data_IF_833024433553
#
_entry.id   IF_833024433553
#
_cell.length_a   1.000
_cell.length_b   1.000
_cell.length_c   1.000
_cell.angle_alpha   90.00
_cell.angle_beta   90.00
_cell.angle_gamma   90.00
#
_symmetry.space_group_name_H-M   'P 1'
#
loop_
_entity.id
_entity.type
_entity.pdbx_description
1 polymer ?
#
# COMPACT_ATOMS: atom_id res chain seq x y z
N UNK A 1 -40.08 20.38 35.18
CA UNK A 1 -40.31 19.72 34.50
C UNK A 1 -39.40 20.84 32.63
N UNK A 2 -38.09 20.69 32.52
CA UNK A 2 -37.71 21.56 31.49
C UNK A 2 -37.43 20.36 30.90
N UNK A 3 -37.49 21.55 29.32
CA UNK A 3 -37.70 20.78 27.94
C UNK A 3 -35.97 20.56 27.65
N UNK A 4 -35.73 18.65 27.30
CA UNK A 4 -34.71 18.53 26.97
C UNK A 4 -34.20 19.11 25.49
N UNK A 5 -34.51 19.69 24.76
CA UNK A 5 -34.25 20.51 23.25
C UNK A 5 -33.88 21.73 23.11
N UNK A 6 -33.80 22.62 24.63
CA UNK A 6 -33.20 23.98 24.59
C UNK A 6 -31.61 24.02 24.70
N UNK A 7 -31.41 24.85 23.70
CA UNK A 7 -29.74 25.41 23.61
C UNK A 7 -29.49 26.09 24.16
N UNK A 8 -28.21 25.65 25.24
CA UNK A 8 -27.20 26.75 26.48
C UNK A 8 -26.72 27.49 25.21
N UNK A 9 -26.54 28.80 26.68
CA UNK A 9 -26.16 30.10 26.12
C UNK A 9 -24.46 29.87 25.55
N UNK A 10 -24.08 30.48 24.98
CA UNK A 10 -23.14 30.89 24.43
C UNK A 10 -21.57 31.68 25.38
N UNK A 11 -20.83 31.55 26.27
CA UNK A 11 -19.85 32.33 26.77
C UNK A 11 -19.35 33.45 26.37
N UNK A 12 -19.32 34.50 26.50
CA UNK A 12 -18.43 35.15 25.43
C UNK A 12 -16.93 35.62 25.97
N UNK A 13 -16.29 34.80 26.62
CA UNK A 13 -14.81 35.02 26.24
C UNK A 13 -13.58 34.69 25.43
N UNK A 14 -14.33 34.02 24.01
CA UNK A 14 -13.15 33.65 22.81
C UNK A 14 -12.98 35.00 22.05
N UNK A 15 -11.26 35.56 22.54
CA UNK A 15 -10.62 36.36 22.21
C UNK A 15 -10.15 36.54 20.75
N UNK A 16 -11.07 36.82 19.62
CA UNK A 16 -10.62 36.84 18.23
C UNK A 16 -9.52 37.80 17.64
N UNK A 17 -7.94 37.09 18.07
CA UNK A 17 -6.79 37.88 17.99
C UNK A 17 -5.75 37.10 17.36
N UNK A 18 -5.81 36.43 16.54
CA UNK A 18 -4.56 36.17 15.83
C UNK A 18 -5.05 36.18 14.11
N UNK A 19 -5.25 36.80 13.13
CA UNK A 19 -5.44 36.93 12.19
C UNK A 19 -4.60 38.11 11.46
N UNK A 20 -3.24 37.84 11.22
CA UNK A 20 -2.87 39.05 10.13
C UNK A 20 -1.40 38.99 9.79
N UNK A 21 -1.38 38.54 8.05
CA UNK A 21 0.19 38.70 7.52
C UNK A 21 1.37 38.02 8.11
N UNK A 22 1.99 37.34 6.71
CA UNK A 22 2.47 38.14 4.74
C UNK A 22 2.42 37.08 3.96
N UNK A 23 2.62 38.14 3.15
CA UNK A 23 2.56 37.60 1.49
C UNK A 23 4.04 37.18 1.07
N UNK A 24 4.02 36.12 -0.03
CA UNK A 24 5.32 35.54 -0.89
C UNK A 24 5.80 36.82 -1.55
N UNK A 25 6.58 37.09 -2.12
CA UNK A 25 7.94 37.44 -3.22
C UNK A 25 7.63 37.25 -4.58
N UNK A 26 7.45 37.50 -5.74
CA UNK A 26 7.69 37.59 -6.88
C UNK A 26 9.37 37.01 -7.59
N UNK A 27 9.86 36.33 -8.38
CA UNK A 27 11.21 36.10 -8.53
C UNK A 27 11.50 37.24 -9.81
N UNK A 28 13.14 37.43 -10.34
CA UNK A 28 13.25 37.93 -10.88
C UNK A 28 14.10 37.56 -11.82
N UNK A 29 14.20 37.96 -13.22
CA UNK A 29 14.76 37.86 -14.84
C UNK A 29 15.66 38.69 -15.12
N UNK A 30 16.29 38.25 -16.15
CA UNK A 30 17.22 38.77 -16.73
C UNK A 30 18.68 38.07 -16.96
N UNK A 31 18.88 37.52 -18.42
CA UNK A 31 19.08 37.76 -19.76
C UNK A 31 20.41 38.53 -20.01
N UNK A 32 21.16 38.57 -21.53
CA UNK A 32 21.73 38.50 -21.79
C UNK A 32 23.24 38.02 -22.07
N UNK A 33 24.03 37.86 -23.35
CA UNK A 33 23.86 38.13 -24.62
C UNK A 33 25.20 37.59 -25.26
N UNK A 34 24.51 36.90 -26.75
CA UNK A 34 25.73 37.13 -27.91
C UNK A 34 27.46 36.96 -27.64
N UNK A 35 27.67 36.46 -28.95
CA UNK A 35 27.53 36.07 -30.44
C UNK A 35 28.66 35.31 -30.56
N UNK A 36 28.18 34.96 -31.74
CA UNK A 36 28.29 34.81 -32.88
C UNK A 36 29.89 35.14 -33.87
N UNK A 37 30.31 33.93 -34.45
CA UNK A 37 31.05 34.19 -35.76
C UNK A 37 30.90 33.05 -36.73
N UNK A 38 29.94 33.11 -37.52
CA UNK A 38 29.77 32.49 -39.17
C UNK A 38 31.17 32.18 -39.77
N UNK A 39 31.10 30.82 -40.96
CA UNK A 39 31.40 30.98 -42.51
C UNK A 39 33.06 30.63 -42.65
N UNK A 40 33.20 29.75 -42.96
CA UNK A 40 33.84 30.26 -44.53
C UNK A 40 34.82 28.76 -45.11
N UNK A 41 34.05 28.61 -46.38
CA UNK A 41 33.76 27.37 -47.45
C UNK A 41 35.13 26.58 -48.09
N UNK A 42 35.46 26.13 -48.85
CA UNK A 42 35.81 25.71 -50.33
C UNK A 42 37.55 25.73 -50.70
N UNK A 43 37.82 24.88 -51.46
CA UNK A 43 38.58 24.93 -52.32
C UNK A 43 39.92 23.81 -52.08
N UNK A 44 39.73 22.57 -53.06
CA UNK A 44 40.13 22.02 -53.95
C UNK A 44 41.69 22.25 -54.11
N UNK A 45 42.21 21.08 -55.59
CA UNK A 45 43.15 20.73 -56.16
C UNK A 45 43.87 19.47 -55.74
N UNK A 46 44.39 18.67 -56.83
CA UNK A 46 44.70 18.61 -57.94
C UNK A 46 45.51 17.05 -58.25
N UNK A 47 45.76 16.00 -59.19
CA UNK A 47 45.63 15.12 -59.42
C UNK A 47 47.67 15.19 -60.22
N UNK A 48 48.15 14.17 -60.03
CA UNK A 48 48.22 13.03 -61.19
C UNK A 48 49.16 11.64 -60.80
N UNK A 49 48.70 10.06 -61.06
CA UNK A 49 49.07 9.58 -61.59
C UNK A 49 50.45 8.94 -61.57
N UNK A 50 50.75 6.86 -61.30
CA UNK A 50 51.12 6.62 -62.00
C UNK A 50 51.02 4.95 -61.16
N UNK A 51 50.91 4.22 -62.34
CA UNK A 51 51.33 2.42 -62.07
C UNK A 51 50.41 1.73 -61.38
N UNK A 52 49.42 1.12 -62.73
CA UNK A 52 49.13 -0.61 -62.72
C UNK A 52 50.07 -1.05 -63.72
N UNK A 53 50.63 -2.51 -63.96
CA UNK A 53 49.31 -3.52 -63.22
C UNK A 53 49.66 -4.73 -62.44
N UNK A 54 49.35 -5.76 -62.03
CA UNK A 54 49.19 -6.74 -61.72
C UNK A 54 47.84 -8.05 -61.36
N UNK A 55 47.65 -8.76 -62.14
CA UNK A 55 46.56 -9.62 -62.33
C UNK A 55 46.79 -11.28 -61.15
N UNK A 56 45.27 -10.94 -60.24
CA UNK A 56 45.25 -12.48 -59.06
C UNK A 56 43.78 -12.23 -59.46
N UNK A 57 43.31 -13.12 -60.00
CA UNK A 57 42.53 -14.11 -60.34
C UNK A 57 42.10 -14.57 -58.58
N UNK A 58 41.05 -14.34 -57.83
CA UNK A 58 40.36 -14.98 -56.91
C UNK A 58 39.05 -14.94 -56.86
N UNK A 59 38.10 -15.82 -56.98
CA UNK A 59 37.27 -16.17 -57.13
C UNK A 59 36.11 -15.28 -56.50
N UNK A 60 35.20 -15.25 -56.75
CA UNK A 60 34.15 -14.53 -55.44
C UNK A 60 33.29 -15.08 -54.65
N UNK A 61 33.37 -14.75 -53.25
CA UNK A 61 31.56 -14.48 -52.89
C UNK A 61 31.00 -13.73 -52.69
N UNK A 62 29.85 -13.33 -53.40
CA UNK A 62 28.78 -12.37 -53.30
C UNK A 62 28.70 -11.69 -51.88
N UNK A 63 27.93 -11.08 -51.51
CA UNK A 63 27.95 -10.19 -50.52
C UNK A 63 27.46 -10.69 -49.09
N UNK A 64 27.71 -11.15 -47.99
CA UNK A 64 27.17 -11.74 -46.97
C UNK A 64 26.33 -10.49 -46.41
N UNK A 65 25.66 -9.42 -46.69
CA UNK A 65 25.45 -8.07 -46.28
C UNK A 65 24.05 -7.92 -47.04
N UNK A 66 23.39 -8.82 -47.42
CA UNK A 66 22.12 -9.18 -47.98
C UNK A 66 21.28 -10.21 -46.47
N UNK A 67 22.19 -10.83 -45.78
CA UNK A 67 21.62 -11.96 -44.96
C UNK A 67 21.34 -10.96 -43.25
N UNK A 68 22.24 -10.21 -43.33
CA UNK A 68 21.79 -8.91 -41.86
C UNK A 68 20.79 -8.01 -41.90
N UNK A 69 20.34 -8.13 -42.99
CA UNK A 69 18.90 -7.20 -43.12
C UNK A 69 17.57 -7.71 -42.70
N UNK A 70 17.72 -9.07 -42.60
CA UNK A 70 16.31 -9.54 -42.00
C UNK A 70 16.61 -10.50 -40.71
N UNK A 71 17.52 -9.88 -40.16
CA UNK A 71 17.33 -10.01 -38.49
C UNK A 71 16.46 -9.46 -38.02
N UNK A 72 15.39 -10.23 -37.10
CA UNK A 72 13.92 -9.85 -36.55
C UNK A 72 14.58 -8.14 -35.73
N UNK A 73 14.43 -7.44 -35.86
CA UNK A 73 14.26 -5.89 -34.93
C UNK A 73 13.89 -6.36 -33.70
N UNK A 74 14.49 -6.21 -32.68
CA UNK A 74 13.75 -6.93 -31.65
C UNK A 74 13.17 -5.59 -31.35
N UNK A 75 11.56 -6.30 -31.44
CA UNK A 75 10.36 -5.62 -31.03
C UNK A 75 10.84 -4.49 -29.58
N UNK A 76 10.50 -3.31 -29.92
CA UNK A 76 10.74 -2.79 -27.99
C UNK A 76 9.27 -3.23 -27.44
N UNK A 77 9.88 -3.80 -26.26
CA UNK A 77 8.60 -4.37 -25.11
C UNK A 77 7.71 -3.02 -25.20
N UNK A 78 7.76 -1.84 -25.46
CA UNK A 78 6.48 -0.63 -25.42
C UNK A 78 5.77 -1.21 -26.76
N UNK A 79 5.94 -1.86 -27.18
CA UNK A 79 5.28 -2.21 -28.96
C UNK A 79 3.99 -3.07 -28.37
N UNK A 80 3.63 -4.35 -27.25
CA UNK A 80 3.20 -4.87 -27.20
C UNK A 80 1.79 -3.87 -25.94
N UNK A 81 0.80 -4.32 -26.83
CA UNK A 81 -0.49 -3.97 -26.31
C UNK A 81 -0.72 -4.07 -24.80
N UNK A 82 -0.60 -5.32 -24.40
CA UNK A 82 -0.50 -6.07 -23.42
C UNK A 82 0.24 -5.77 -22.31
N UNK A 83 1.44 -5.64 -22.83
CA UNK A 83 2.77 -5.18 -21.85
C UNK A 83 2.17 -3.61 -21.44
N UNK A 84 1.80 -2.94 -22.07
CA UNK A 84 1.27 -1.37 -21.99
C UNK A 84 0.48 -1.71 -21.00
N UNK A 85 -0.61 -2.09 -21.25
CA UNK A 85 -1.95 -2.08 -20.41
C UNK A 85 -1.64 -2.77 -19.50
N UNK A 86 -0.54 -3.58 -18.35
CA UNK A 86 -0.07 -4.15 -17.60
C UNK A 86 0.37 -3.33 -16.74
N UNK A 87 1.56 -2.61 -17.45
CA UNK A 87 1.90 -1.64 -17.05
C UNK A 87 1.78 -0.19 -16.86
N UNK A 88 0.62 -0.21 -17.10
CA UNK A 88 -0.63 1.24 -16.84
C UNK A 88 -1.48 0.83 -15.93
N UNK A 89 -1.60 -0.69 -15.48
CA UNK A 89 -2.57 -1.39 -14.30
C UNK A 89 -1.34 -1.24 -13.14
N UNK A 90 -0.45 -0.96 -13.48
CA UNK A 90 0.66 -1.44 -12.23
C UNK A 90 0.38 -0.04 -11.50
N UNK A 91 1.33 0.78 -12.56
CA UNK A 91 1.12 2.22 -12.07
C UNK A 91 -0.05 2.85 -11.42
N UNK A 92 -1.07 2.52 -12.23
CA UNK A 92 -2.16 2.93 -11.15
C UNK A 92 -2.42 2.26 -9.72
N UNK A 93 -2.27 0.91 -10.29
CA UNK A 93 -2.69 0.41 -8.48
C UNK A 93 -1.28 0.88 -7.63
N UNK A 94 -0.28 1.11 -7.74
CA UNK A 94 1.01 1.87 -6.98
C UNK A 94 0.34 2.98 -6.58
N UNK A 95 0.05 4.39 -7.82
CA UNK A 95 -0.45 5.53 -7.50
C UNK A 95 -1.84 5.15 -6.31
N UNK A 96 -2.56 4.37 -6.85
CA UNK A 96 -4.19 4.20 -5.64
C UNK A 96 -3.68 3.58 -4.21
N UNK A 97 -2.58 2.68 -4.17
CA UNK A 97 -2.13 2.61 -2.79
C UNK A 97 -1.25 3.88 -1.99
N UNK A 98 -0.60 4.78 -3.01
CA UNK A 98 -0.14 5.88 -2.09
C UNK A 98 -0.87 6.79 -1.78
N UNK A 99 -2.10 7.12 -3.06
CA UNK A 99 -2.90 8.20 -2.85
C UNK A 99 -3.68 7.32 -1.27
N UNK A 100 -4.45 6.31 -1.26
CA UNK A 100 -5.18 6.28 -0.52
C UNK A 100 -4.48 5.89 1.45
N UNK A 101 -3.34 6.02 0.82
CA UNK A 101 -1.97 6.57 1.77
C UNK A 101 -1.79 7.35 2.84
N UNK A 102 -2.08 8.18 1.81
CA UNK A 102 -1.83 9.76 1.98
C UNK A 102 -3.27 9.96 2.48
N UNK A 103 -4.32 9.74 1.94
CA UNK A 103 -5.14 10.48 2.16
C UNK A 103 -6.20 9.21 4.16
N UNK A 104 -5.87 8.35 4.05
CA UNK A 104 -6.33 7.24 5.59
C UNK A 104 -5.68 8.45 6.38
N UNK A 105 -3.86 8.49 6.08
CA UNK A 105 -3.44 8.66 7.76
C UNK A 105 -3.93 10.13 7.68
N UNK A 106 -4.17 10.83 6.38
CA UNK A 106 -4.60 12.60 6.72
C UNK A 106 -5.76 12.60 7.74
N UNK A 107 -7.05 11.69 6.83
CA UNK A 107 -8.04 11.72 7.90
C UNK A 107 -8.06 10.97 9.31
N UNK A 108 -6.95 9.88 9.45
CA UNK A 108 -7.23 9.20 10.74
C UNK A 108 -6.71 10.00 11.70
N UNK A 109 -5.31 10.52 11.78
CA UNK A 109 -4.58 11.85 11.98
C UNK A 109 -5.15 13.36 12.69
N UNK A 110 -5.94 13.69 11.63
CA UNK A 110 -5.56 14.72 11.89
C UNK A 110 -7.05 15.66 11.58
N UNK A 111 -7.92 14.84 11.45
CA UNK A 111 -9.68 15.08 12.34
C UNK A 111 -9.92 14.36 13.31
N UNK A 112 -10.80 15.09 13.68
CA UNK A 112 -11.90 14.50 15.09
C UNK A 112 -12.45 13.15 14.79
N UNK A 113 -13.26 13.13 14.04
CA UNK A 113 -14.22 11.96 13.43
C UNK A 113 -13.46 10.58 12.52
N UNK A 114 -11.94 11.35 12.13
CA UNK A 114 -11.24 10.05 12.25
C UNK A 114 -10.55 9.38 13.01
N UNK A 115 -10.10 10.27 14.09
CA UNK A 115 -9.45 9.61 15.16
C UNK A 115 -10.08 8.97 16.22
N UNK A 116 -11.87 9.35 16.22
CA UNK A 116 -13.23 8.77 16.54
C UNK A 116 -13.06 7.92 16.76
N UNK A 117 -13.28 7.32 14.91
CA UNK A 117 -13.62 6.21 14.71
C UNK A 117 -12.87 4.75 14.42
N UNK A 118 -11.34 5.48 14.03
CA UNK A 118 -10.51 4.75 14.38
C UNK A 118 -10.52 4.05 15.71
N UNK A 119 -10.44 5.29 16.48
CA UNK A 119 -10.42 4.29 17.76
C UNK A 119 -11.22 3.83 18.76
N UNK A 120 -12.86 3.82 18.41
CA UNK A 120 -13.66 3.38 18.98
C UNK A 120 -14.02 1.89 18.34
N UNK A 121 -13.59 1.65 16.82
CA UNK A 121 -13.50 0.53 16.14
C UNK A 121 -12.17 -0.70 16.55
N UNK A 122 -11.41 -0.15 16.97
CA UNK A 122 -9.62 -0.62 18.00
C UNK A 122 -10.61 -1.14 19.32
N UNK A 123 -11.28 -0.14 20.09
CA UNK A 123 -11.55 -0.72 21.11
C UNK A 123 -13.10 -1.41 21.59
N UNK A 124 -13.84 -1.56 20.48
CA UNK A 124 -15.12 -2.29 20.08
C UNK A 124 -14.29 -3.44 20.19
N UNK A 125 -13.32 -3.55 19.15
CA UNK A 125 -12.87 -4.99 18.67
C UNK A 125 -12.09 -5.23 20.48
N UNK A 126 -11.15 -4.47 21.08
CA UNK A 126 -10.31 -5.29 22.42
C UNK A 126 -11.55 -5.62 22.85
N UNK A 127 -12.66 -4.82 23.49
CA UNK A 127 -13.36 -5.39 24.58
C UNK A 127 -14.26 -6.85 24.18
N UNK A 128 -14.43 -6.71 22.48
CA UNK A 128 -15.26 -7.88 22.07
C UNK A 128 -14.18 -9.10 22.31
N UNK A 129 -12.54 -8.50 22.18
CA UNK A 129 -12.39 -10.00 22.64
C UNK A 129 -11.24 -10.54 23.75
N UNK A 130 -11.71 -9.15 24.72
CA UNK A 130 -11.14 -10.07 26.36
C UNK A 130 -12.17 -10.63 26.84
N UNK A 131 -13.69 -11.09 26.43
CA UNK A 131 -14.52 -12.02 26.32
C UNK A 131 -14.16 -13.27 25.91
N UNK A 132 -12.55 -13.61 25.57
CA UNK A 132 -12.76 -15.20 25.18
C UNK A 132 -10.72 -15.11 25.15
N UNK A 133 -10.28 -14.61 26.42
CA UNK A 133 -8.95 -15.07 26.76
C UNK A 133 -8.31 -16.02 26.61
N UNK A 134 -8.62 -17.22 26.17
CA UNK A 134 -7.89 -18.34 25.32
C UNK A 134 -8.00 -18.48 23.90
N UNK A 135 -8.61 -17.26 23.16
CA UNK A 135 -8.17 -17.63 21.47
C UNK A 135 -7.58 -16.14 21.09
N UNK A 136 -7.60 -15.09 22.28
CA UNK A 136 -6.65 -14.17 22.29
C UNK A 136 -5.26 -14.55 22.17
N UNK A 137 -5.07 -15.24 23.85
CA UNK A 137 -3.20 -15.92 23.56
C UNK A 137 -2.83 -17.16 22.65
N UNK A 138 -4.06 -17.79 22.00
CA UNK A 138 -3.65 -18.72 20.92
C UNK A 138 -3.40 -17.46 19.58
N UNK A 139 -3.99 -16.79 19.27
CA UNK A 139 -4.19 -15.66 17.90
C UNK A 139 -2.88 -14.80 18.33
N UNK A 140 -2.41 -14.48 19.05
CA UNK A 140 -0.90 -13.62 19.42
C UNK A 140 0.24 -14.94 19.29
N UNK A 141 0.01 -15.78 19.72
CA UNK A 141 0.95 -16.58 19.66
C UNK A 141 1.22 -17.32 18.57
N UNK A 142 0.20 -17.13 17.79
CA UNK A 142 0.19 -17.67 16.56
C UNK A 142 0.74 -16.53 15.46
N UNK A 143 0.38 -15.19 15.95
CA UNK A 143 1.39 -13.86 14.82
C UNK A 143 2.43 -13.26 16.03
N UNK A 144 2.84 -13.94 17.28
CA UNK A 144 4.28 -13.75 17.24
C UNK A 144 5.42 -13.05 16.58
N UNK A 145 6.41 -12.13 16.92
CA UNK A 145 7.95 -12.19 16.40
C UNK A 145 8.65 -13.15 15.89
N UNK A 146 9.10 -14.31 16.95
CA UNK A 146 9.39 -15.96 16.81
C UNK A 146 8.53 -15.94 15.40
N UNK A 147 7.43 -16.58 15.28
CA UNK A 147 6.43 -17.01 14.20
C UNK A 147 6.46 -16.06 12.70
N UNK A 148 7.00 -15.18 12.68
CA UNK A 148 7.06 -14.21 11.74
C UNK A 148 8.59 -14.36 10.97
N UNK A 149 10.00 -14.89 11.93
CA UNK A 149 10.93 -14.94 12.13
C UNK A 149 10.99 -16.10 11.00
N UNK A 150 10.47 -17.24 11.73
CA UNK A 150 9.91 -18.63 10.78
C UNK A 150 9.86 -18.52 9.86
N UNK A 151 8.59 -17.77 9.68
CA UNK A 151 7.92 -17.74 8.16
C UNK A 151 8.76 -17.13 7.31
N UNK A 152 9.48 -15.89 7.82
CA UNK A 152 10.12 -15.23 6.77
C UNK A 152 11.52 -16.16 6.07
N UNK A 153 11.98 -17.38 7.54
CA UNK A 153 12.38 -18.00 6.89
C UNK A 153 12.40 -18.87 5.68
N UNK A 154 11.04 -19.46 6.22
CA UNK A 154 10.47 -20.31 4.88
C UNK A 154 10.37 -19.70 3.89
N UNK A 155 9.60 -18.97 3.71
CA UNK A 155 9.47 -17.50 2.17
C UNK A 155 10.99 -17.50 1.52
N UNK A 156 11.93 -17.17 2.51
CA UNK A 156 13.41 -17.52 1.89
C UNK A 156 14.05 -18.75 0.78
N UNK A 157 13.71 -19.78 1.79
CA UNK A 157 14.49 -21.29 0.96
C UNK A 157 13.31 -21.98 -0.02
N UNK A 158 11.81 -21.02 0.49
CA UNK A 158 11.43 -21.12 -1.26
C UNK A 158 11.98 -20.51 -2.23
N UNK A 159 12.20 -19.04 -1.96
CA UNK A 159 12.96 -18.20 -3.30
C UNK A 159 14.23 -19.01 -3.24
N UNK A 160 14.82 -19.24 -2.59
CA UNK A 160 16.13 -20.08 -3.13
C UNK A 160 16.26 -21.19 -3.65
N UNK A 161 15.11 -22.33 -3.38
CA UNK A 161 14.93 -23.35 -3.84
C UNK A 161 14.23 -23.14 -5.66
N UNK A 162 13.79 -22.00 -5.67
CA UNK A 162 13.20 -21.36 -6.78
C UNK A 162 14.20 -21.46 -8.06
N UNK A 163 15.73 -21.03 -7.17
CA UNK A 163 16.78 -20.68 -8.77
C UNK A 163 16.40 -19.63 -9.93
N UNK A 164 15.31 -18.32 -8.54
CA UNK A 164 15.17 -17.49 -9.76
C UNK A 164 15.51 -16.35 -9.07
N UNK A 165 16.60 -16.03 -8.96
CA UNK A 165 17.33 -15.02 -8.46
C UNK A 165 16.83 -13.41 -8.46
N UNK A 166 16.25 -13.39 -9.77
CA UNK A 166 16.12 -11.88 -9.81
C UNK A 166 14.14 -11.25 -9.61
N UNK A 167 13.54 -12.78 -9.14
CA UNK A 167 12.41 -12.80 -8.58
C UNK A 167 12.40 -12.89 -7.05
N UNK A 168 13.66 -13.01 -6.52
CA UNK A 168 13.69 -13.09 -4.73
C UNK A 168 14.02 -12.68 -4.76
N UNK A 169 15.27 -11.55 -5.50
CA UNK A 169 15.95 -9.99 -5.67
C UNK A 169 14.47 -9.47 -4.95
N UNK A 170 13.48 -9.29 -6.28
CA UNK A 170 12.35 -8.20 -6.55
C UNK A 170 11.41 -8.11 -4.64
N UNK A 171 11.26 -9.96 -4.61
CA UNK A 171 10.36 -10.01 -3.20
C UNK A 171 10.94 -9.23 -1.95
N UNK A 172 12.09 -9.58 -1.81
CA UNK A 172 13.41 -8.99 -0.92
C UNK A 172 13.36 -7.35 -1.23
N UNK A 173 13.50 -7.08 -2.05
CA UNK A 173 13.42 -5.58 -2.25
C UNK A 173 12.19 -5.22 -1.68
N UNK A 174 10.92 -5.77 -2.13
CA UNK A 174 9.51 -5.19 -1.42
C UNK A 174 9.68 -5.49 -0.43
N UNK A 175 9.74 -6.55 0.30
CA UNK A 175 9.97 -6.48 2.03
C UNK A 175 10.73 -5.50 3.06
N UNK A 176 11.71 -5.54 2.53
CA UNK A 176 12.48 -4.66 2.82
C UNK A 176 12.33 -3.07 2.60
N UNK A 177 11.67 -2.78 1.73
CA UNK A 177 11.62 -1.38 1.33
C UNK A 177 10.23 -0.49 1.64
N UNK A 178 9.07 -1.94 1.80
CA UNK A 178 7.88 -1.43 2.91
C UNK A 178 8.50 -1.32 4.16
N UNK A 179 9.10 -2.30 5.03
CA UNK A 179 9.28 -2.12 6.28
C UNK A 179 10.08 -0.78 6.51
N UNK A 180 11.09 -0.57 5.72
CA UNK A 180 11.80 0.99 6.12
C UNK A 180 10.92 2.12 5.81
N UNK A 181 9.98 1.43 4.61
CA UNK A 181 9.14 2.83 4.47
C UNK A 181 8.30 3.27 5.87
N UNK A 182 7.91 1.82 5.95
CA UNK A 182 6.82 1.59 7.36
C UNK A 182 7.37 2.63 8.78
N UNK A 183 8.81 2.06 9.15
CA UNK A 183 9.32 2.80 10.12
C UNK A 183 9.71 4.19 9.91
N UNK A 184 10.53 4.89 8.45
CA UNK A 184 10.28 5.56 8.47
C UNK A 184 9.04 6.87 8.72
N UNK A 185 7.51 6.51 7.93
CA UNK A 185 6.51 6.99 8.06
C UNK A 185 6.19 7.19 9.88
N UNK A 186 6.51 6.24 10.52
CA UNK A 186 6.31 5.63 11.89
C UNK A 186 6.31 7.06 12.28
N UNK A 187 8.00 6.69 12.61
CA UNK A 187 9.21 7.62 13.66
C UNK A 187 9.48 9.13 13.11
N UNK A 188 9.19 9.33 11.92
CA UNK A 188 9.81 10.36 11.42
C UNK A 188 8.87 11.43 10.42
N UNK A 189 7.83 11.06 10.06
CA UNK A 189 6.81 11.81 9.19
C UNK A 189 5.58 11.78 9.30
N UNK A 190 5.07 10.81 10.28
CA UNK A 190 3.78 10.68 10.52
C UNK A 190 3.45 11.22 12.26
N UNK A 191 2.97 12.90 12.22
CA UNK A 191 2.52 12.69 13.75
C UNK A 191 1.31 12.60 14.28
N UNK A 192 0.67 12.28 15.71
CA UNK A 192 -0.47 12.22 15.86
C UNK A 192 -0.99 13.50 16.72
N UNK A 193 -1.38 14.88 16.15
CA UNK A 193 -1.82 15.65 17.10
C UNK A 193 -2.83 15.25 18.09
N UNK A 194 -2.61 15.59 19.82
CA UNK A 194 -3.88 15.67 20.51
C UNK A 194 -4.59 16.54 19.94
N UNK A 195 -5.82 15.94 19.76
CA UNK A 195 -7.00 16.66 19.01
C UNK A 195 -7.92 17.25 20.49
N UNK A 196 -8.23 16.15 21.54
CA UNK A 196 -8.26 16.04 22.69
C UNK A 196 -10.07 15.40 22.27
N UNK A 197 -9.90 14.30 21.39
CA UNK A 197 -11.32 12.95 21.44
C UNK A 197 -10.94 11.97 21.37
N UNK A 198 -9.77 12.05 21.94
CA UNK A 198 -9.47 10.08 22.37
C UNK A 198 -8.79 10.30 23.70
N UNK A 199 -8.25 9.08 24.71
CA UNK A 199 -7.19 9.23 25.58
C UNK A 199 -6.05 9.21 24.81
N UNK A 200 -5.22 10.17 25.05
CA UNK A 200 -3.60 10.36 24.93
C UNK A 200 -2.71 9.57 23.78
N UNK A 201 -3.00 8.31 23.97
CA UNK A 201 -2.54 7.62 22.76
C UNK A 201 -1.24 8.15 21.53
N UNK A 202 -0.19 8.07 21.78
CA UNK A 202 0.92 8.63 20.78
C UNK A 202 0.45 7.98 19.06
N UNK A 203 1.10 8.46 18.17
CA UNK A 203 0.74 7.82 16.97
C UNK A 203 1.43 6.32 17.05
N UNK A 204 0.66 5.65 16.24
CA UNK A 204 0.80 4.36 15.97
C UNK A 204 0.79 4.05 14.53
N UNK A 205 1.10 4.56 13.94
CA UNK A 205 -0.01 5.01 12.11
C UNK A 205 1.65 4.81 11.88
N UNK A 206 1.97 3.46 10.70
CA UNK A 206 1.50 3.00 10.04
C UNK A 206 1.92 1.16 11.27
N UNK A 207 1.34 0.34 11.50
CA UNK A 207 1.63 -0.98 11.86
C UNK A 207 2.67 -1.92 11.64
N UNK A 208 3.90 -2.09 12.14
CA UNK A 208 5.16 -2.53 11.57
C UNK A 208 5.18 -3.98 11.69
N UNK A 209 4.07 -4.45 12.63
CA UNK A 209 3.84 -6.08 12.77
C UNK A 209 3.14 -6.58 11.41
N UNK A 210 2.07 -5.85 10.91
CA UNK A 210 1.40 -5.82 10.09
C UNK A 210 2.29 -5.78 8.65
N UNK A 211 2.92 -4.79 8.86
CA UNK A 211 4.04 -4.17 7.56
C UNK A 211 4.46 -5.44 7.31
N UNK A 212 4.97 -6.32 8.17
CA UNK A 212 5.86 -7.74 8.17
C UNK A 212 4.83 -8.50 7.63
N UNK A 213 4.06 -9.09 8.12
CA UNK A 213 2.76 -9.90 7.98
C UNK A 213 2.66 -9.99 6.72
N UNK A 214 2.19 -8.86 6.37
CA UNK A 214 1.47 -8.29 4.80
C UNK A 214 2.40 -8.84 3.28
N UNK A 215 3.89 -8.29 3.68
CA UNK A 215 4.97 -8.41 2.97
C UNK A 215 5.78 -9.35 2.87
N UNK A 216 5.40 -10.27 3.68
CA UNK A 216 5.99 -12.11 3.73
C UNK A 216 4.75 -12.85 3.02
N UNK A 217 3.17 -12.55 3.24
CA UNK A 217 2.30 -13.17 2.42
C UNK A 217 2.37 -12.61 1.12
N UNK A 218 2.44 -11.48 0.53
CA UNK A 218 2.93 -11.05 -0.65
C UNK A 218 4.47 -11.56 -1.36
N UNK A 219 5.30 -11.99 -1.00
CA UNK A 219 6.30 -11.94 -1.07
C UNK A 219 6.46 -14.36 -1.20
N UNK A 220 5.63 -14.39 -0.55
CA UNK A 220 5.21 -16.34 -0.81
C UNK A 220 4.28 -16.23 -2.02
N UNK A 221 3.47 -15.14 -2.31
CA UNK A 221 2.61 -15.26 -3.38
C UNK A 221 3.55 -15.11 -4.89
N UNK A 222 4.48 -13.84 -4.49
CA UNK A 222 5.22 -13.62 -5.78
C UNK A 222 6.37 -15.13 -6.25
N UNK A 223 6.15 -16.31 -4.86
CA UNK A 223 7.81 -16.77 -5.30
C UNK A 223 6.92 -18.05 -5.68
N UNK A 224 5.61 -18.66 -5.35
CA UNK A 224 5.04 -19.75 -5.25
C UNK A 224 5.13 -20.36 -6.46
N UNK A 225 4.98 -21.72 -6.78
CA UNK A 225 4.64 -22.40 -7.80
C UNK A 225 3.20 -21.90 -8.26
N UNK A 226 2.87 -21.66 -9.65
CA UNK A 226 1.87 -21.81 -10.25
C UNK A 226 0.87 -22.58 -9.98
N UNK A 227 0.99 -23.57 -9.38
CA UNK A 227 -0.31 -24.70 -9.09
C UNK A 227 -0.25 -24.03 -7.40
N UNK A 228 0.06 -23.75 -6.83
CA UNK A 228 -0.14 -23.31 -5.31
C UNK A 228 -0.24 -22.21 -4.68
N UNK A 229 -0.42 -20.97 -5.75
CA UNK A 229 -0.59 -19.34 -6.38
C UNK A 229 -1.35 -18.82 -5.23
N UNK A 230 -2.55 -19.71 -5.92
CA UNK A 230 -4.03 -19.49 -5.50
C UNK A 230 -4.05 -19.99 -4.37
N UNK A 231 -3.63 -21.20 -3.53
CA UNK A 231 -3.55 -21.47 -1.99
C UNK A 231 -2.77 -20.49 -1.74
N UNK A 232 -1.89 -19.85 -1.68
CA UNK A 232 -1.03 -18.92 -1.35
C UNK A 232 -1.38 -17.86 -1.18
N UNK A 233 -2.40 -17.05 -2.43
CA UNK A 233 -3.01 -16.18 -2.00
C UNK A 233 -3.74 -15.68 -0.21
N UNK A 234 -4.90 -16.95 -0.53
CA UNK A 234 -5.72 -17.39 0.61
C UNK A 234 -5.14 -17.44 1.79
N UNK A 235 -3.76 -18.22 1.49
CA UNK A 235 -3.33 -18.29 2.97
C UNK A 235 -2.60 -16.89 3.48
N UNK A 236 -2.23 -16.49 2.40
CA UNK A 236 -1.59 -14.92 3.04
C UNK A 236 -2.23 -13.59 3.22
N UNK A 237 -3.96 -13.94 2.56
CA UNK A 237 -4.79 -13.42 2.94
C UNK A 237 -5.36 -13.52 4.44
N UNK A 238 -5.50 -14.73 5.29
CA UNK A 238 -6.11 -14.98 5.95
C UNK A 238 -5.23 -14.82 7.46
N UNK A 239 -3.62 -15.42 7.31
CA UNK A 239 -2.57 -14.54 7.67
C UNK A 239 -2.32 -13.08 8.14
N UNK A 240 -2.54 -12.16 7.11
CA UNK A 240 -2.51 -10.79 6.89
C UNK A 240 -3.92 -10.32 8.18
N UNK A 241 -4.80 -10.50 7.70
CA UNK A 241 -6.26 -10.16 8.52
C UNK A 241 -6.01 -10.76 9.31
N UNK A 242 -5.76 -12.31 10.07
CA UNK A 242 -5.40 -12.17 11.53
C UNK A 242 -4.06 -11.14 12.26
N UNK A 243 -3.39 -11.20 11.55
CA UNK A 243 -2.55 -10.29 11.90
C UNK A 243 -3.07 -8.79 12.20
N UNK A 244 -3.59 -8.56 11.61
CA UNK A 244 -4.13 -7.00 11.59
C UNK A 244 -5.25 -6.81 12.49
N UNK A 245 -6.04 -7.87 13.01
CA UNK A 245 -6.71 -8.13 13.45
C UNK A 245 -6.40 -8.53 15.50
N UNK A 246 -4.94 -8.95 15.55
CA UNK A 246 -4.64 -9.58 16.34
C UNK A 246 -3.74 -8.06 17.39
N UNK A 247 -3.23 -7.52 16.57
CA UNK A 247 -2.62 -5.87 16.69
C UNK A 247 -4.37 -5.12 17.34
N UNK A 248 -5.18 -5.01 16.83
CA UNK A 248 -6.30 -4.64 16.87
C UNK A 248 -7.23 -5.01 18.83
N UNK A 249 -6.81 -6.52 19.14
CA UNK A 249 -7.33 -7.09 19.94
C UNK A 249 -6.70 -6.76 21.11
N UNK A 250 -5.21 -6.22 21.20
CA UNK A 250 -4.48 -5.67 22.10
C UNK A 250 -3.97 -4.76 22.46
N UNK A 251 -4.72 -4.21 21.19
CA UNK A 251 -5.16 -1.89 21.63
C UNK A 251 -3.68 -1.44 21.04
N UNK A 252 -2.58 -2.13 20.43
CA UNK A 252 -1.64 -1.73 19.93
C UNK A 252 -1.74 -0.88 18.62
N UNK A 253 -2.59 -1.00 17.87
CA UNK A 253 -3.27 -0.87 16.29
C UNK A 253 -4.65 -0.39 16.36
N UNK A 254 -5.02 0.89 15.28
CA UNK A 254 -6.11 0.97 14.93
C UNK A 254 -6.36 0.70 13.99
N UNK A 255 -7.58 0.25 13.10
CA UNK A 255 -7.31 -0.14 12.05
C UNK A 255 -6.85 0.67 10.70
N UNK A 256 -7.06 2.38 11.20
CA UNK A 256 -5.99 2.84 9.94
C UNK A 256 -4.53 2.52 9.83
N UNK A 257 -3.98 2.17 11.12
CA UNK A 257 -2.75 1.66 11.14
C UNK A 257 -2.20 0.11 10.25
N UNK A 258 -3.34 -0.28 10.45
CA UNK A 258 -3.47 -1.72 9.55
C UNK A 258 -3.97 -1.73 8.25
N UNK A 259 -4.60 -1.08 7.36
CA UNK A 259 -4.50 -0.71 6.32
C UNK A 259 -3.72 0.16 5.31
N UNK A 260 -3.14 1.03 6.66
CA UNK A 260 -2.11 1.96 6.00
C UNK A 260 -1.03 0.80 5.67
N UNK A 261 -0.17 -0.09 6.65
CA UNK A 261 0.40 -1.00 6.51
C UNK A 261 0.46 -2.06 5.26
N UNK A 262 -0.79 -2.29 5.08
CA UNK A 262 -1.04 -3.23 4.17
C UNK A 262 -1.05 -2.47 2.88
N UNK A 263 -1.50 -1.06 2.93
CA UNK A 263 -0.95 -0.63 1.16
C UNK A 263 0.20 0.08 0.98
N UNK A 264 1.13 0.11 1.97
CA UNK A 264 2.38 0.01 1.63
C UNK A 264 2.77 -0.84 1.12
N UNK A 265 2.65 -2.23 2.08
CA UNK A 265 3.10 -3.70 1.42
C UNK A 265 2.72 -3.27 -0.08
N UNK A 266 1.67 -3.00 -0.58
CA UNK A 266 0.77 -3.28 -2.19
C UNK A 266 1.23 -2.97 -2.87
N UNK A 267 1.81 -1.31 -2.27
CA UNK A 267 2.70 -0.54 -3.25
C UNK A 267 3.73 -0.71 -3.80
N UNK A 268 4.91 -1.95 -2.79
CA UNK A 268 6.12 -1.70 -2.91
C UNK A 268 6.14 -3.75 -3.65
N UNK A 269 4.82 -4.12 -3.78
CA UNK A 269 4.95 -5.63 -3.82
C UNK A 269 4.07 -5.11 -5.42
N UNK A 270 3.39 -4.09 -6.06
CA UNK A 270 3.61 -3.88 -7.10
C UNK A 270 4.23 -3.36 -8.18
N UNK A 271 4.97 -2.50 -7.44
CA UNK A 271 5.78 -1.53 -8.06
C UNK A 271 7.00 -2.89 -8.67
N UNK A 272 7.02 -3.87 -7.35
CA UNK A 272 8.55 -4.67 -7.77
C UNK A 272 7.74 -5.99 -8.50
N UNK A 273 6.59 -6.10 -8.29
CA UNK A 273 5.90 -7.41 -9.44
C UNK A 273 6.86 -7.64 -10.88
N UNK A 274 6.97 -8.95 -11.47
CA UNK A 274 7.67 -9.05 -12.91
C UNK A 274 5.76 -8.95 -13.28
N UNK A 275 6.38 -8.28 -14.48
CA UNK A 275 5.27 -8.34 -15.80
C UNK A 275 5.63 -9.70 -16.52
N UNK A 276 5.10 -11.16 -16.60
CA UNK A 276 5.61 -12.66 -16.93
C UNK A 276 3.71 -12.73 -17.60
N UNK A 277 4.09 -13.10 -18.71
CA UNK A 277 3.01 -14.22 -19.47
C UNK A 277 3.03 -15.68 -18.08
N UNK A 278 2.10 -15.76 -17.24
CA UNK A 278 1.88 -17.03 -16.63
C UNK A 278 1.02 -17.59 -16.72
N UNK A 279 0.63 -18.73 -17.09
CA UNK A 279 -0.26 -19.45 -17.37
C UNK A 279 -0.96 -19.81 -15.99
N UNK A 280 -2.49 -19.60 -15.67
CA UNK A 280 -2.61 -19.53 -13.73
C UNK A 280 -3.58 -20.57 -14.14
N UNK A 281 -3.61 -21.51 -13.04
CA UNK A 281 -4.20 -22.53 -12.43
C UNK A 281 -5.68 -21.76 -11.42
N UNK A 282 -6.64 -22.34 -11.42
CA UNK A 282 -7.76 -21.85 -10.77
C UNK A 282 -8.21 -20.37 -10.40
N UNK A 283 -8.40 -19.30 -11.67
CA UNK A 283 -8.54 -18.02 -12.28
C UNK A 283 -10.20 -17.95 -11.32
N UNK A 284 -10.82 -18.69 -11.55
CA UNK A 284 -11.92 -18.80 -10.70
C UNK A 284 -11.96 -18.60 -9.21
N UNK A 285 -11.32 -19.23 -8.35
CA UNK A 285 -11.09 -18.77 -7.00
C UNK A 285 -10.23 -17.75 -6.77
N UNK A 286 -9.52 -17.39 -7.93
CA UNK A 286 -8.78 -15.92 -7.19
C UNK A 286 -10.05 -15.01 -7.79
N UNK A 287 -11.43 -15.15 -8.72
CA UNK A 287 -12.48 -13.98 -8.40
C UNK A 287 -12.96 -14.13 -7.74
N UNK A 288 -13.48 -15.18 -7.02
CA UNK A 288 -14.29 -15.46 -5.73
C UNK A 288 -13.89 -14.15 -4.50
N UNK A 289 -12.56 -14.45 -4.73
CA UNK A 289 -11.83 -14.16 -3.46
C UNK A 289 -12.53 -12.34 -3.62
N UNK A 290 -12.18 -11.16 -4.48
CA UNK A 290 -12.88 -9.91 -4.74
C UNK A 290 -14.56 -10.04 -4.55
N UNK A 291 -15.39 -10.69 -4.85
CA UNK A 291 -16.46 -10.30 -4.14
C UNK A 291 -16.58 -10.80 -2.94
N UNK A 292 -15.98 -11.76 -2.29
CA UNK A 292 -15.90 -12.07 -0.63
C UNK A 292 -15.44 -10.57 0.03
N UNK A 293 -14.49 -10.20 -0.46
CA UNK A 293 -13.47 -8.52 0.20
C UNK A 293 -14.43 -7.38 -0.47
N UNK A 294 -15.58 -7.27 -1.23
CA UNK A 294 -16.35 -6.80 -1.24
C UNK A 294 -17.69 -6.81 -0.74
N UNK A 295 -17.98 -7.83 -0.55
CA UNK A 295 -18.91 -8.33 0.89
C UNK A 295 -18.62 -7.67 2.06
N UNK A 296 -17.64 -8.19 2.23
CA UNK A 296 -16.82 -8.03 3.76
C UNK A 296 -16.68 -6.60 4.16
N UNK A 297 -16.84 -5.34 3.13
CA UNK A 297 -16.65 -4.24 2.56
C UNK A 297 -17.76 -3.35 2.77
N UNK A 298 -19.06 -3.93 2.51
CA UNK A 298 -20.55 -3.99 2.56
C UNK A 298 -20.60 -4.09 4.16
N UNK A 299 -20.05 -5.31 4.53
CA UNK A 299 -20.51 -5.21 5.72
C UNK A 299 -20.07 -4.49 7.05
N UNK A 300 -19.04 -4.15 6.53
CA UNK A 300 -17.69 -3.20 7.44
C UNK A 300 -18.59 -1.49 7.40
N UNK A 301 -19.14 -1.26 6.01
CA UNK A 301 -19.99 0.16 6.37
C UNK A 301 -21.21 -0.55 6.61
N UNK A 302 -22.30 -1.24 6.55
CA UNK A 302 -23.36 -1.53 7.51
C UNK A 302 -23.17 -1.44 8.94
N UNK A 303 -22.41 -2.27 9.56
CA UNK A 303 -22.18 -2.45 10.92
C UNK A 303 -21.43 -0.91 11.60
N UNK A 304 -20.37 -0.61 10.94
CA UNK A 304 -19.80 1.29 11.17
C UNK A 304 -21.22 1.93 11.32
N UNK A 305 -22.08 2.29 10.15
CA UNK A 305 -23.04 3.25 10.15
C UNK A 305 -24.25 2.51 11.38
N UNK A 306 -24.58 1.19 11.50
CA UNK A 306 -25.53 0.98 12.40
C UNK A 306 -25.14 0.54 14.04
N UNK A 307 -23.91 0.59 14.47
CA UNK A 307 -23.13 1.16 15.76
C UNK A 307 -22.67 2.28 16.26
N UNK A 308 -22.42 3.01 14.90
CA UNK A 308 -22.24 5.02 14.84
C UNK A 308 -23.60 5.59 15.11
N UNK A 309 -25.05 4.44 14.93
CA UNK A 309 -26.01 5.02 15.24
C UNK A 309 -26.71 5.80 16.33
N UNK A 310 -27.31 6.77 16.70
CA UNK A 310 -27.63 7.98 17.42
C UNK A 310 -25.85 8.18 18.21
N UNK A 311 -24.66 8.30 17.95
CA UNK A 311 -23.93 8.50 18.36
C UNK A 311 -23.48 10.16 18.57
N UNK A 312 -23.06 10.90 19.34
CA UNK A 312 -22.51 12.25 19.48
C UNK A 312 -21.25 12.68 19.92
N UNK A 313 -20.90 13.24 18.36
CA UNK A 313 -19.30 13.82 19.33
C UNK A 313 -18.75 14.31 20.67
N UNK A 314 -19.88 14.74 21.51
CA UNK A 314 -19.65 15.14 22.86
C UNK A 314 -19.64 14.08 23.79
N UNK A 315 -19.75 12.82 23.43
CA UNK A 315 -19.40 11.77 24.09
C UNK A 315 -17.94 10.98 23.91
N UNK A 316 -17.25 11.87 23.05
CA UNK A 316 -15.77 11.13 22.70
C UNK A 316 -15.06 12.31 23.57
N UNK A 317 -15.49 13.43 23.54
CA UNK A 317 -14.44 14.70 24.30
C UNK A 317 -14.24 13.87 25.90
N UNK A 318 -12.53 14.10 26.41
CA UNK A 318 -12.08 13.96 26.98
C UNK A 318 -12.74 15.03 28.38
N UNK A 319 -13.42 14.25 29.84
CA UNK A 319 -13.49 15.19 30.47
C UNK A 319 -15.21 15.13 30.54
N UNK A 320 -15.55 14.97 29.45
CA UNK A 320 -17.54 14.44 29.38
C UNK A 320 -17.85 14.33 30.42
N UNK A 321 -17.31 13.12 31.64
CA UNK A 321 -17.39 12.05 32.28
C UNK A 321 -18.32 10.89 31.21
N UNK A 322 -18.69 10.82 30.34
CA UNK A 322 -19.01 10.11 29.24
C UNK A 322 -18.19 9.53 28.28
N UNK A 323 -17.11 8.68 28.40
CA UNK A 323 -15.64 8.50 27.28
C UNK A 323 -16.55 7.48 26.31
N UNK A 324 -15.73 6.81 25.91
CA UNK A 324 -16.28 5.88 24.66
C UNK A 324 -16.62 4.60 25.83
N UNK A 325 -15.70 4.29 26.85
CA UNK A 325 -16.09 3.25 27.92
C UNK A 325 -17.54 2.78 28.21
N UNK A 326 -18.20 4.72 28.58
CA UNK A 326 -19.44 4.81 29.02
C UNK A 326 -20.55 4.48 27.79
N UNK A 327 -20.04 4.50 26.11
CA UNK A 327 -21.26 4.97 25.03
C UNK A 327 -21.14 3.10 25.07
N UNK A 328 -20.14 2.92 25.14
CA UNK A 328 -19.84 1.16 25.00
C UNK A 328 -20.70 -0.17 26.20
N UNK A 329 -20.59 0.81 26.95
CA UNK A 329 -21.32 0.05 28.19
C UNK A 329 -22.89 0.46 28.40
N UNK A 330 -23.38 1.56 27.86
CA UNK A 330 -24.78 1.63 27.67
C UNK A 330 -25.36 0.74 26.67
N UNK A 331 -24.53 0.19 25.45
CA UNK A 331 -24.79 -0.93 24.85
C UNK A 331 -24.04 -1.97 24.02
N UNK A 332 -24.02 -2.94 25.13
CA UNK A 332 -22.94 -4.35 24.93
C UNK A 332 -23.00 -4.72 23.63
N UNK A 333 -24.05 -4.58 22.73
CA UNK A 333 -24.08 -5.07 21.32
C UNK A 333 -23.04 -4.32 20.53
N UNK A 334 -22.73 -2.97 21.05
CA UNK A 334 -22.56 -2.31 19.93
C UNK A 334 -21.23 -2.41 19.55
N UNK A 335 -20.08 -3.04 21.01
CA UNK A 335 -18.77 -3.24 20.45
C UNK A 335 -18.48 -4.44 20.01
N UNK A 336 -19.71 -5.83 20.14
CA UNK A 336 -19.77 -6.63 18.92
C UNK A 336 -19.42 -6.46 17.46
N UNK A 337 -20.91 -5.56 17.42
CA UNK A 337 -20.61 -4.78 15.98
C UNK A 337 -19.47 -4.05 15.51
N UNK A 338 -19.03 -3.31 16.41
CA UNK A 338 -17.84 -2.43 16.28
C UNK A 338 -16.32 -3.65 15.56
N UNK A 339 -16.53 -4.60 16.42
CA UNK A 339 -15.75 -5.61 16.58
C UNK A 339 -15.47 -6.24 15.13
N UNK A 340 -16.65 -6.13 14.61
CA UNK A 340 -17.43 -7.23 13.27
C UNK A 340 -16.69 -5.98 11.80
N UNK A 341 -17.66 -4.89 12.14
CA UNK A 341 -16.54 -3.78 11.19
C UNK A 341 -15.36 -3.38 11.33
N UNK A 342 -14.52 -3.60 12.34
CA UNK A 342 -13.01 -3.68 12.08
C UNK A 342 -12.61 -4.67 11.63
N UNK A 343 -13.11 -6.12 11.39
CA UNK A 343 -12.41 -7.41 11.62
C UNK A 343 -12.64 -7.16 9.86
N UNK A 344 -14.05 -6.65 9.05
CA UNK A 344 -14.64 -6.46 8.14
C UNK A 344 -13.92 -5.60 7.08
N UNK A 345 -13.62 -4.42 7.56
CA UNK A 345 -12.87 -3.29 7.33
C UNK A 345 -10.68 -3.72 6.89
N UNK A 346 -10.66 -4.43 8.01
CA UNK A 346 -8.97 -4.67 7.20
C UNK A 346 -9.11 -5.98 6.85
N UNK A 347 -9.99 -6.94 6.76
CA UNK A 347 -10.16 -8.35 6.35
C UNK A 347 -10.08 -7.95 4.74
N UNK A 348 -11.11 -7.31 4.40
CA UNK A 348 -11.70 -6.55 3.16
C UNK A 348 -10.68 -6.30 2.59
N UNK A 349 -10.06 -4.99 2.80
CA UNK A 349 -9.16 -4.52 2.31
C UNK A 349 -7.90 -4.74 1.86
N UNK A 350 -6.92 -5.80 3.18
CA UNK A 350 -6.07 -6.60 2.66
C UNK A 350 -6.18 -7.01 1.70
N UNK A 351 -7.50 -8.10 1.93
CA UNK A 351 -7.92 -8.79 0.79
C UNK A 351 -7.65 -8.81 -0.61
N UNK A 352 -8.44 -6.84 -1.11
CA UNK A 352 -8.33 -6.68 -2.18
C UNK A 352 -6.70 -6.32 -2.54
N UNK A 353 -5.86 -6.04 -1.93
CA UNK A 353 -4.26 -5.50 -1.95
C UNK A 353 -3.60 -6.74 -2.75
N UNK A 354 -4.25 -8.47 -1.83
CA UNK A 354 -3.54 -9.53 -2.05
C UNK A 354 -4.32 -9.74 -3.34
N UNK A 355 -5.19 -9.87 -3.71
CA UNK A 355 -6.16 -9.89 -4.99
C UNK A 355 -5.29 -9.39 -6.44
N UNK A 356 -4.59 -8.03 -5.87
CA UNK A 356 -4.07 -7.31 -7.24
C UNK A 356 -3.07 -7.48 -7.36
N UNK A 357 -2.09 -7.74 -5.97
CA UNK A 357 -0.78 -8.36 -6.07
C UNK A 357 -0.45 -9.73 -7.09
N UNK A 358 -1.24 -10.62 -6.47
CA UNK A 358 -1.95 -12.19 -7.48
C UNK A 358 -2.01 -11.67 -8.53
N UNK A 359 -3.04 -10.91 -9.06
CA UNK A 359 -3.42 -11.25 -10.71
C UNK A 359 -2.36 -10.27 -10.92
N UNK A 360 -1.73 -9.46 -11.02
CA UNK A 360 -0.42 -8.57 -11.78
C UNK A 360 0.89 -9.59 -11.99
N UNK A 361 1.03 -10.80 -10.74
CA UNK A 361 2.40 -11.49 -11.04
C UNK A 361 1.90 -12.30 -11.59
N UNK A 362 0.87 -12.84 -12.01
CA UNK A 362 0.11 -14.25 -12.85
C UNK A 362 -1.15 -14.24 -14.26
N UNK A 363 -0.79 -13.61 -15.13
CA UNK A 363 -1.69 -13.91 -16.28
C UNK A 363 -0.55 -13.82 -17.20
#
# INVERSE_FOLDING_TARGET
>A
MDDPNSALPSDPSVDESYTKSSRPARPRARSGARADSDERDAGQDGAPVKGRPARARTADPAPREAEAADAPTPRRLSSDGWYRLKLARRLAGVAICLLATGLISHVALTTPYGQVIDTILMEGMMRSASQFEGFSTLITGIVSVPVMGVVGVIVALVAAARRRPTLAGRALGAVVGANIATQILKDYILTRPNLGVTTGAGNSLPSGHTTVAVTLSLALIVVAPQWFRSPAAWIGWAWTSLMGVSVMMEGWHRPSDVITAALIAGAWALALSPIERRPRHGASIQRAMVWVCLGLLGVAVLATLAAMWGFSMSAASPGSGYGFEHFLLIRPWRSRVLGVAAIAWVSGICGLIIHEVDRLAGE
#
